data_IF_794335684311
#
_entry.id   IF_794335684311
#
_cell.length_a   1.000
_cell.length_b   1.000
_cell.length_c   1.000
_cell.angle_alpha   90.00
_cell.angle_beta   90.00
_cell.angle_gamma   90.00
#
_symmetry.space_group_name_H-M   'P 1'
#
loop_
_entity.id
_entity.type
_entity.pdbx_description
1 polymer ?
#
# COMPACT_ATOMS: atom_id res chain seq x y z
N UNK A 1 8.07 23.99 30.08
CA UNK A 1 8.90 23.94 29.26
C UNK A 1 8.30 23.48 27.77
N UNK A 2 8.18 24.51 26.75
CA UNK A 2 7.88 24.19 25.51
C UNK A 2 8.82 23.25 25.19
N UNK A 3 8.68 21.68 24.51
CA UNK A 3 8.89 20.56 24.52
C UNK A 3 9.11 20.95 22.78
N UNK A 4 10.38 21.35 22.06
CA UNK A 4 10.50 21.98 21.09
C UNK A 4 10.47 20.60 20.06
N UNK A 5 10.42 19.46 20.78
CA UNK A 5 10.26 18.22 19.79
C UNK A 5 8.71 18.01 19.42
N UNK A 6 7.95 18.57 20.10
CA UNK A 6 6.08 18.66 20.10
C UNK A 6 5.99 19.52 18.88
N UNK A 7 6.72 20.99 19.05
CA UNK A 7 6.79 22.02 18.31
C UNK A 7 6.93 21.14 16.86
N UNK A 8 8.33 20.56 16.66
CA UNK A 8 8.37 20.88 15.36
C UNK A 8 7.61 19.49 14.94
N UNK A 9 7.24 18.25 15.47
CA UNK A 9 6.30 17.58 15.09
C UNK A 9 4.90 17.31 14.95
N UNK A 10 4.27 18.59 15.73
CA UNK A 10 3.33 19.30 14.81
C UNK A 10 2.81 20.33 14.03
N UNK A 11 4.04 20.90 13.92
CA UNK A 11 4.50 21.88 12.51
C UNK A 11 3.71 21.30 11.26
N UNK A 12 3.88 22.09 10.36
CA UNK A 12 3.52 22.11 9.08
C UNK A 12 4.83 20.78 8.32
N UNK A 13 5.96 21.60 8.63
CA UNK A 13 7.29 20.75 8.12
C UNK A 13 7.33 18.93 8.62
N UNK A 14 6.80 19.42 9.93
CA UNK A 14 7.19 17.75 10.98
C UNK A 14 5.58 16.99 10.48
N UNK A 15 4.95 17.14 9.87
CA UNK A 15 3.77 16.84 9.45
C UNK A 15 4.19 16.03 8.02
N UNK A 16 4.61 16.43 7.19
CA UNK A 16 5.08 16.61 5.87
C UNK A 16 6.18 15.51 5.50
N UNK A 17 6.93 15.57 6.38
CA UNK A 17 8.51 14.56 7.02
C UNK A 17 7.84 13.18 7.47
N UNK A 18 6.67 13.35 8.87
CA UNK A 18 6.25 11.87 9.14
C UNK A 18 5.19 11.56 7.80
N UNK A 19 5.18 12.12 6.83
CA UNK A 19 3.99 11.66 5.96
C UNK A 19 4.96 10.73 5.06
N UNK A 20 6.21 11.75 5.15
CA UNK A 20 7.35 10.84 3.55
C UNK A 20 7.84 10.01 4.31
N UNK A 21 8.65 10.03 5.79
CA UNK A 21 9.25 8.72 6.06
C UNK A 21 7.90 7.17 6.51
N UNK A 22 6.56 7.41 6.33
CA UNK A 22 5.73 6.42 6.95
C UNK A 22 5.55 6.05 5.36
N UNK A 23 5.53 7.03 4.23
CA UNK A 23 5.22 6.76 2.94
C UNK A 23 6.13 5.79 1.97
N UNK A 24 7.59 5.90 2.82
CA UNK A 24 8.87 5.10 2.27
C UNK A 24 8.49 3.79 2.93
N UNK A 25 8.24 3.64 4.42
CA UNK A 25 7.76 2.41 5.11
C UNK A 25 7.28 1.71 4.03
N UNK A 26 5.87 2.15 3.85
CA UNK A 26 4.89 1.52 2.97
C UNK A 26 5.40 1.22 1.62
N UNK A 27 6.48 1.98 1.10
CA UNK A 27 6.65 1.51 -0.06
C UNK A 27 7.91 0.19 -0.21
N UNK A 28 8.14 -0.27 1.09
CA UNK A 28 9.49 -0.96 1.41
C UNK A 28 8.47 -1.98 1.63
N UNK A 29 7.34 -2.02 2.50
CA UNK A 29 6.45 -3.37 2.30
C UNK A 29 5.63 -3.71 1.52
N UNK A 30 5.68 -2.73 0.66
CA UNK A 30 5.03 -3.50 -1.01
C UNK A 30 5.64 -4.04 -1.11
N UNK A 31 6.98 -4.08 -1.83
CA UNK A 31 7.81 -4.92 -2.06
C UNK A 31 7.92 -6.33 -2.03
N UNK A 32 8.19 -6.06 -0.29
CA UNK A 32 8.23 -8.09 0.55
C UNK A 32 6.87 -8.26 0.37
N UNK A 33 6.09 -7.69 0.33
CA UNK A 33 4.41 -7.97 0.33
C UNK A 33 4.38 -8.40 -1.15
N UNK A 34 4.98 -8.10 -2.61
CA UNK A 34 4.71 -8.93 -3.88
C UNK A 34 5.54 -9.68 -3.58
N UNK A 35 6.70 -10.28 -3.57
CA UNK A 35 7.63 -10.94 -3.26
C UNK A 35 6.95 -12.17 -2.83
N UNK A 36 6.24 -12.06 -1.55
CA UNK A 36 5.98 -12.98 -0.65
C UNK A 36 4.15 -13.28 -2.01
N UNK A 37 3.59 -12.89 -1.97
CA UNK A 37 2.39 -12.80 -2.80
C UNK A 37 3.10 -13.56 -4.21
N UNK A 38 3.62 -13.24 -5.07
CA UNK A 38 4.32 -13.86 -6.30
C UNK A 38 4.30 -15.37 -5.97
N UNK A 39 4.73 -15.96 -5.06
CA UNK A 39 4.63 -17.44 -4.95
C UNK A 39 3.27 -17.87 -5.08
N UNK A 40 2.46 -17.30 -5.01
CA UNK A 40 1.04 -18.10 -5.87
C UNK A 40 0.60 -18.17 -6.85
N UNK A 41 1.68 -17.46 -7.74
CA UNK A 41 1.99 -18.10 -9.04
C UNK A 41 2.43 -19.50 -9.59
N UNK A 42 3.07 -20.38 -8.07
CA UNK A 42 3.84 -21.84 -8.42
C UNK A 42 3.29 -22.52 -8.59
N UNK A 43 3.53 -23.63 -9.39
CA UNK A 43 2.82 -24.75 -9.80
C UNK A 43 2.72 -25.56 -8.82
N UNK A 44 2.77 -25.42 -7.81
CA UNK A 44 2.50 -26.77 -6.36
C UNK A 44 1.73 -26.61 -5.69
N UNK A 45 0.20 -26.44 -5.99
CA UNK A 45 -1.08 -26.26 -5.23
C UNK A 45 -0.90 -25.38 -3.92
N UNK A 46 -0.36 -24.75 -3.98
CA UNK A 46 0.05 -23.34 -2.89
C UNK A 46 1.18 -23.75 -1.86
N UNK A 47 1.85 -24.90 -2.03
CA UNK A 47 2.53 -25.43 -1.03
C UNK A 47 3.65 -24.62 -0.53
N UNK A 48 4.56 -23.72 -1.50
CA UNK A 48 5.28 -22.12 -1.18
C UNK A 48 4.33 -21.24 -0.71
N UNK A 49 3.47 -21.34 -0.82
CA UNK A 49 3.11 -19.68 -0.19
C UNK A 49 2.35 -20.04 0.78
N UNK A 50 2.13 -21.34 1.18
CA UNK A 50 1.36 -21.48 2.53
C UNK A 50 2.44 -21.89 3.58
N UNK A 51 3.50 -22.56 3.16
CA UNK A 51 4.75 -22.27 4.02
C UNK A 51 5.51 -21.25 4.71
N UNK A 52 5.05 -20.30 3.42
CA UNK A 52 5.96 -18.90 3.80
C UNK A 52 5.07 -18.44 4.30
N UNK A 53 3.45 -18.24 4.48
CA UNK A 53 2.19 -17.66 5.16
C UNK A 53 2.59 -18.10 6.79
N UNK A 54 2.99 -19.52 6.63
CA UNK A 54 3.08 -20.24 8.09
C UNK A 54 4.11 -19.19 8.56
N UNK A 55 5.41 -19.17 8.35
CA UNK A 55 6.22 -18.51 8.83
C UNK A 55 6.24 -17.07 8.87
N UNK A 56 6.05 -16.46 7.98
CA UNK A 56 5.06 -14.90 8.43
C UNK A 56 4.31 -15.00 9.40
N UNK A 57 3.60 -15.91 9.53
CA UNK A 57 2.76 -15.57 11.14
C UNK A 57 2.90 -16.44 12.19
N UNK A 58 4.09 -16.51 12.02
CA UNK A 58 4.73 -17.45 13.65
C UNK A 58 5.96 -16.52 13.84
N UNK A 59 6.87 -15.68 12.86
CA UNK A 59 8.14 -15.02 13.35
C UNK A 59 8.00 -13.99 14.23
N UNK A 60 8.20 -13.60 15.38
CA UNK A 60 8.14 -13.07 16.24
C UNK A 60 8.98 -11.59 15.78
N UNK A 61 9.91 -11.28 14.89
CA UNK A 61 9.96 -9.94 14.44
C UNK A 61 9.56 -9.89 13.14
N UNK A 62 8.69 -10.50 12.58
CA UNK A 62 7.62 -10.41 11.62
C UNK A 62 6.28 -9.96 12.03
N UNK A 63 5.97 -10.37 13.48
CA UNK A 63 4.65 -10.14 13.88
C UNK A 63 4.95 -8.57 14.45
N UNK A 64 6.48 -7.97 14.98
CA UNK A 64 6.23 -6.91 15.43
C UNK A 64 6.54 -6.05 14.38
N UNK A 65 7.20 -6.05 13.29
CA UNK A 65 7.31 -5.62 11.78
C UNK A 65 5.33 -5.04 11.53
N UNK A 66 4.89 -6.22 11.27
CA UNK A 66 3.19 -6.46 10.84
C UNK A 66 2.34 -5.55 11.56
N UNK A 67 2.87 -5.35 13.19
CA UNK A 67 2.08 -4.63 14.18
C UNK A 67 2.52 -2.65 13.92
N UNK A 68 3.31 -2.78 13.52
CA UNK A 68 4.14 -1.13 13.16
C UNK A 68 3.66 -1.05 12.04
N UNK A 69 3.47 -2.07 10.93
CA UNK A 69 2.65 -1.55 9.33
C UNK A 69 1.33 -1.21 9.52
N UNK A 70 0.58 -1.54 10.41
CA UNK A 70 -0.52 -0.96 11.09
C UNK A 70 -0.65 0.43 11.33
N UNK A 71 0.37 0.57 12.54
CA UNK A 71 0.27 1.91 12.86
C UNK A 71 0.67 2.63 11.41
N UNK A 72 1.53 2.54 10.92
CA UNK A 72 2.38 3.36 9.86
C UNK A 72 1.50 3.66 8.54
N UNK A 73 0.41 2.69 8.18
CA UNK A 73 -1.04 2.48 7.79
C UNK A 73 -1.76 3.98 8.16
N UNK A 74 -2.25 3.82 9.41
CA UNK A 74 -2.77 4.63 10.13
C UNK A 74 -2.76 6.04 10.47
N UNK A 75 -1.33 5.98 10.81
CA UNK A 75 -0.50 7.29 10.54
C UNK A 75 -0.83 7.80 9.31
N UNK A 76 -0.01 7.68 8.32
CA UNK A 76 -0.36 7.85 7.07
C UNK A 76 -1.10 8.42 6.66
N UNK A 77 -2.92 7.56 6.74
CA UNK A 77 -3.80 8.04 6.26
C UNK A 77 -4.39 9.35 6.78
N UNK A 78 -3.76 9.27 8.66
CA UNK A 78 -4.62 10.51 9.30
C UNK A 78 -3.73 11.55 9.17
N UNK A 79 -2.48 11.75 8.84
CA UNK A 79 -1.42 12.55 8.36
C UNK A 79 -2.37 13.21 6.86
N UNK A 80 -2.79 12.77 5.80
CA UNK A 80 -2.82 12.38 4.75
C UNK A 80 -4.29 13.57 4.53
N UNK A 81 -5.46 12.98 5.52
CA UNK A 81 -6.28 13.57 5.71
C UNK A 81 -6.02 14.88 6.20
N UNK A 82 -5.58 15.37 7.24
CA UNK A 82 -5.20 16.35 7.76
C UNK A 82 -4.55 17.24 7.11
N UNK A 83 -3.67 17.27 6.28
CA UNK A 83 -2.75 17.81 5.66
C UNK A 83 -3.92 18.68 4.24
N UNK A 84 -4.53 17.19 3.77
CA UNK A 84 -5.82 18.21 2.85
C UNK A 84 -6.81 18.82 3.42
N UNK A 85 -7.09 18.69 4.34
CA UNK A 85 -8.25 19.18 5.16
C UNK A 85 -7.81 20.84 5.03
N UNK A 86 -5.96 20.83 5.93
CA UNK A 86 -5.57 22.35 6.36
C UNK A 86 -5.22 23.01 5.01
N UNK A 87 -4.62 22.24 3.70
CA UNK A 87 -4.41 22.87 2.59
C UNK A 87 -6.22 23.71 1.84
N UNK A 88 -7.18 22.54 1.87
CA UNK A 88 -8.53 23.25 1.53
C UNK A 88 -8.84 24.45 2.29
N UNK A 89 -8.60 24.49 3.39
CA UNK A 89 -9.08 25.53 4.23
C UNK A 89 -8.48 26.81 3.87
N UNK A 90 -6.64 26.47 3.57
CA UNK A 90 -5.90 27.43 3.59
C UNK A 90 -6.09 28.13 2.04
N UNK A 91 -6.83 27.61 0.90
CA UNK A 91 -7.41 28.04 -0.20
C UNK A 91 -8.27 28.55 -0.30
N UNK A 92 -8.99 28.49 0.61
CA UNK A 92 -10.58 29.54 0.84
C UNK A 92 -11.48 29.05 -0.10
N UNK A 93 -12.71 29.81 -0.13
CA UNK A 93 -13.86 29.82 -1.12
C UNK A 93 -13.46 30.80 -2.62
N UNK A 94 -12.58 31.29 -2.65
CA UNK A 94 -11.94 31.91 -4.20
C UNK A 94 -10.92 31.13 -4.81
N UNK A 95 -10.99 30.35 -5.95
CA UNK A 95 -9.89 29.76 -6.52
C UNK A 95 -8.70 30.84 -6.87
N UNK A 96 -7.56 30.23 -6.98
CA UNK A 96 -6.27 31.31 -7.42
C UNK A 96 -6.74 32.11 -8.87
N UNK A 97 -6.39 33.54 -8.62
CA UNK A 97 -6.73 34.26 -10.06
C UNK A 97 -5.87 33.79 -11.19
N UNK A 98 -4.62 33.27 -10.43
CA UNK A 98 -3.70 32.93 -11.83
C UNK A 98 -3.63 31.25 -11.69
N UNK A 99 -3.49 30.40 -12.37
CA UNK A 99 -3.77 28.82 -12.27
C UNK A 99 -2.45 28.47 -13.00
N UNK A 100 -1.15 29.27 -13.09
CA UNK A 100 0.21 29.03 -13.32
C UNK A 100 0.92 27.68 -12.26
N UNK A 101 0.84 26.56 -13.33
CA UNK A 101 1.65 25.68 -12.50
C UNK A 101 2.71 25.98 -12.54
N UNK A 102 3.38 26.26 -11.27
CA UNK A 102 4.89 26.32 -11.12
C UNK A 102 5.36 25.36 -11.50
N UNK A 103 6.71 25.12 -11.88
CA UNK A 103 7.43 23.93 -12.64
C UNK A 103 7.77 22.73 -11.29
N UNK A 104 7.17 22.28 -10.34
CA UNK A 104 6.87 21.41 -9.44
C UNK A 104 7.58 20.48 -10.07
N UNK A 105 8.29 19.40 -9.22
CA UNK A 105 9.26 18.99 -10.24
C UNK A 105 8.12 17.66 -9.70
N UNK A 106 6.81 17.54 -9.32
CA UNK A 106 6.13 16.26 -9.34
C UNK A 106 4.47 16.79 -9.92
N UNK A 107 4.49 15.94 -10.20
CA UNK A 107 2.80 16.09 -11.49
C UNK A 107 1.39 16.68 -10.80
N UNK A 108 1.30 17.80 -10.60
CA UNK A 108 0.29 18.49 -10.49
C UNK A 108 -1.20 17.85 -10.55
N UNK A 109 -1.76 17.43 -11.47
CA UNK A 109 -2.66 16.88 -11.29
C UNK A 109 -2.77 15.76 -10.58
N UNK A 110 -1.59 14.85 -10.59
CA UNK A 110 -1.73 14.09 -9.73
C UNK A 110 -1.81 14.37 -8.28
N UNK A 111 -0.94 15.30 -7.94
CA UNK A 111 -1.40 16.11 -6.40
C UNK A 111 -2.47 16.86 -6.21
N UNK A 112 -3.22 17.36 -7.07
CA UNK A 112 -4.66 17.26 -6.65
C UNK A 112 -5.96 16.63 -6.44
N UNK A 113 -5.58 15.06 -7.16
CA UNK A 113 -6.60 13.93 -6.64
C UNK A 113 -5.67 13.32 -5.44
N UNK A 114 -4.54 13.24 -4.90
CA UNK A 114 -3.85 12.53 -4.19
C UNK A 114 -5.22 11.92 -2.90
N UNK A 115 -6.19 12.70 -2.35
CA UNK A 115 -7.01 12.60 -1.67
C UNK A 115 -8.13 11.68 -1.69
N UNK A 116 -8.41 11.87 -3.37
CA UNK A 116 -9.62 11.01 -3.67
C UNK A 116 -8.57 8.85 -3.64
N UNK A 117 -7.62 9.46 -4.27
CA UNK A 117 -6.68 8.36 -4.66
C UNK A 117 -6.80 7.29 -3.22
N UNK A 118 -6.06 8.41 -2.17
CA UNK A 118 -6.04 8.25 -0.96
C UNK A 118 -7.53 7.18 -0.19
N UNK A 119 -8.34 7.94 -0.56
CA UNK A 119 -9.72 7.31 0.10
C UNK A 119 -10.03 5.80 -0.80
N UNK A 120 -9.95 6.11 -1.98
CA UNK A 120 -10.43 4.66 -2.99
C UNK A 120 -9.05 3.31 -2.09
N UNK A 121 -7.54 3.78 -1.95
CA UNK A 121 -6.70 3.05 -1.10
C UNK A 121 -6.81 2.53 -0.03
N UNK A 122 -7.74 3.37 0.77
CA UNK A 122 -8.62 3.01 2.10
C UNK A 122 -9.94 2.13 2.25
N UNK A 123 -10.35 2.65 1.13
CA UNK A 123 -11.57 1.41 1.21
C UNK A 123 -11.17 0.17 0.69
N UNK A 124 -10.18 -0.28 -0.13
CA UNK A 124 -9.68 -1.46 -0.98
C UNK A 124 -8.66 -2.06 0.20
N UNK A 125 -7.90 -1.66 1.58
CA UNK A 125 -7.67 -2.20 2.15
C UNK A 125 -8.29 -2.17 3.48
N UNK A 126 -9.18 -2.18 3.86
CA UNK A 126 -10.21 -2.40 4.76
C UNK A 126 -10.89 -3.96 4.28
N UNK A 127 -11.42 -3.97 3.04
CA UNK A 127 -11.38 -4.98 2.23
C UNK A 127 -11.01 -6.30 2.26
N UNK A 128 -9.92 -5.83 1.74
CA UNK A 128 -8.31 -6.29 1.17
C UNK A 128 -8.11 -7.01 3.24
N UNK A 129 -7.83 -6.38 4.27
CA UNK A 129 -7.57 -6.89 5.17
C UNK A 129 -8.73 -7.63 6.01
N UNK A 130 -10.07 -7.08 5.68
CA UNK A 130 -11.10 -8.70 6.21
C UNK A 130 -10.90 -9.58 5.42
N UNK A 131 -10.80 -9.81 3.90
CA UNK A 131 -11.04 -11.09 2.99
C UNK A 131 -9.61 -11.60 3.61
N UNK A 132 -8.30 -11.31 3.77
CA UNK A 132 -7.02 -12.13 3.90
C UNK A 132 -6.52 -11.82 5.25
N UNK A 133 -6.17 -10.60 5.84
CA UNK A 133 -5.69 -10.65 6.92
C UNK A 133 -6.64 -11.50 8.49
N UNK A 134 -7.77 -10.77 8.21
CA UNK A 134 -8.78 -11.18 9.46
C UNK A 134 -9.39 -12.45 9.33
N UNK A 135 -9.30 -13.51 8.16
CA UNK A 135 -9.56 -14.32 7.57
C UNK A 135 -8.30 -15.61 8.34
N UNK A 136 -6.79 -15.14 8.07
CA UNK A 136 -6.07 -15.85 8.23
C UNK A 136 -5.65 -15.99 10.36
N UNK A 137 -6.35 -14.81 11.09
CA UNK A 137 -6.01 -14.62 12.17
C UNK A 137 -7.19 -15.20 13.13
N UNK A 138 -8.54 -15.01 12.37
CA UNK A 138 -9.48 -15.43 13.06
C UNK A 138 -10.48 -16.31 12.32
N UNK A 139 -10.30 -16.94 11.98
CA UNK A 139 -10.70 -17.69 10.31
C UNK A 139 -11.83 -18.59 11.34
N UNK A 140 -12.55 -18.55 12.43
CA UNK A 140 -13.40 -19.49 12.75
C UNK A 140 -14.68 -18.96 13.01
N UNK A 141 -14.99 -17.54 12.38
CA UNK A 141 -15.72 -16.65 12.44
C UNK A 141 -16.70 -16.67 11.29
N UNK A 142 -17.46 -17.75 11.32
CA UNK A 142 -18.13 -17.65 9.44
C UNK A 142 -17.28 -18.55 8.40
N UNK A 143 -16.57 -18.34 8.30
CA UNK A 143 -15.44 -18.65 6.89
C UNK A 143 -13.94 -19.46 7.58
N UNK A 144 -14.49 -20.57 7.94
CA UNK A 144 -13.03 -21.51 8.41
C UNK A 144 -11.89 -21.28 7.28
N UNK A 145 -10.90 -20.51 7.33
CA UNK A 145 -9.48 -21.51 6.77
C UNK A 145 -9.55 -22.84 6.67
N UNK A 146 -9.71 -23.44 6.03
CA UNK A 146 -9.29 -25.32 5.57
C UNK A 146 -7.62 -25.10 5.80
N UNK A 147 -7.42 -26.53 6.78
CA UNK A 147 -6.22 -27.00 7.04
C UNK A 147 -5.45 -27.42 6.09
N UNK A 148 -4.09 -27.59 6.09
CA UNK A 148 -3.47 -28.50 4.87
C UNK A 148 -2.58 -29.14 5.17
N UNK A 149 -1.94 -30.67 5.13
CA UNK A 149 -1.35 -31.15 5.70
C UNK A 149 0.03 -30.87 4.57
N UNK A 150 1.52 -30.02 5.01
CA UNK A 150 2.58 -30.16 4.35
C UNK A 150 3.19 -30.71 5.10
N UNK A 151 3.76 -31.62 4.31
CA UNK A 151 5.32 -32.36 5.20
C UNK A 151 5.13 -32.56 6.45
N UNK A 152 3.80 -32.96 7.34
CA UNK A 152 3.61 -33.25 8.31
C UNK A 152 3.13 -32.68 9.00
N UNK A 153 2.95 -31.39 8.70
CA UNK A 153 2.66 -30.42 9.67
C UNK A 153 0.90 -29.50 9.15
N UNK A 154 0.27 -29.36 10.17
CA UNK A 154 -0.61 -28.66 9.77
C UNK A 154 -0.37 -27.21 9.26
N UNK A 155 -1.27 -26.28 8.28
CA UNK A 155 -0.78 -25.26 8.22
C UNK A 155 -2.40 -24.70 7.53
N UNK A 156 -2.54 -23.89 8.02
CA UNK A 156 -3.86 -22.76 7.06
C UNK A 156 -3.44 -22.83 5.79
N UNK A 157 -5.10 -23.07 4.81
CA UNK A 157 -4.10 -22.71 3.66
C UNK A 157 -4.64 -21.90 2.76
N UNK A 158 -4.03 -20.75 2.84
CA UNK A 158 -4.47 -19.15 2.32
C UNK A 158 -4.52 -19.48 1.23
N UNK A 159 -3.75 -19.92 0.10
CA UNK A 159 -3.66 -20.51 -0.91
C UNK A 159 -5.27 -20.71 -1.30
N UNK A 160 -5.74 -21.98 -1.25
CA UNK A 160 -7.56 -22.12 -1.38
C UNK A 160 -8.12 -20.64 -0.88
N UNK A 161 -8.18 -20.33 -0.11
CA UNK A 161 -8.59 -18.51 0.26
C UNK A 161 -9.01 -17.28 -0.71
N UNK A 162 -7.20 -16.85 -1.46
CA UNK A 162 -7.25 -16.05 -2.45
C UNK A 162 -7.57 -17.09 -3.69
N UNK A 163 -7.83 -18.09 -4.09
CA UNK A 163 -8.47 -19.18 -5.08
C UNK A 163 -9.63 -18.55 -5.13
N UNK A 164 -10.32 -19.13 -4.11
CA UNK A 164 -11.65 -19.04 -4.11
C UNK A 164 -12.00 -17.62 -4.28
N UNK A 165 -11.24 -16.37 -3.30
CA UNK A 165 -12.00 -15.10 -3.67
C UNK A 165 -11.99 -14.62 -4.67
N UNK A 166 -10.54 -15.02 -6.09
CA UNK A 166 -11.10 -14.57 -7.13
C UNK A 166 -11.52 -15.48 -8.12
N UNK A 167 -12.16 -16.16 -7.57
CA UNK A 167 -13.47 -16.77 -8.65
C UNK A 167 -14.72 -15.89 -8.48
N UNK A 168 -14.14 -15.11 -8.20
CA UNK A 168 -15.49 -13.72 -8.55
C UNK A 168 -14.80 -12.79 -9.47
N UNK A 169 -15.32 -12.57 -10.14
CA UNK A 169 -14.97 -11.40 -11.24
C UNK A 169 -15.59 -9.87 -10.56
N UNK A 170 -16.14 -9.96 -10.06
CA UNK A 170 -16.67 -8.61 -9.41
C UNK A 170 -15.52 -7.83 -8.02
N UNK A 171 -14.47 -8.98 -7.11
CA UNK A 171 -13.47 -8.98 -6.85
C UNK A 171 -12.22 -9.19 -7.79
N UNK A 172 -12.18 -9.64 -8.74
CA UNK A 172 -10.94 -9.37 -9.83
C UNK A 172 -11.01 -7.70 -10.38
N UNK A 173 -11.86 -7.26 -10.81
CA UNK A 173 -12.41 -6.76 -11.51
C UNK A 173 -11.88 -5.30 -9.98
N UNK A 174 -12.43 -5.46 -8.82
CA UNK A 174 -12.26 -4.26 -7.77
C UNK A 174 -10.91 -4.28 -7.40
N UNK A 175 -9.84 -5.35 -7.41
CA UNK A 175 -8.35 -5.30 -7.01
C UNK A 175 -7.90 -4.84 -8.14
N UNK A 176 -8.09 -5.51 -9.46
CA UNK A 176 -7.02 -4.84 -10.54
C UNK A 176 -8.16 -3.15 -10.57
N UNK A 177 -8.73 -2.11 -10.67
CA UNK A 177 -8.89 -1.08 -10.53
C UNK A 177 -8.25 -0.50 -9.13
N UNK A 178 -8.20 -1.13 -7.80
CA UNK A 178 -7.07 -0.77 -6.58
C UNK A 178 -6.12 -0.70 -6.84
N UNK A 179 -5.78 -1.61 -7.78
CA UNK A 179 -3.72 -1.52 -7.83
C UNK A 179 -3.75 0.01 -9.22
N UNK A 180 -4.67 -0.25 -10.35
CA UNK A 180 -3.83 1.13 -10.79
C UNK A 180 -4.43 2.52 -9.95
N UNK A 181 -5.04 2.59 -9.31
CA UNK A 181 -5.35 3.94 -8.33
C UNK A 181 -3.77 3.97 -7.59
N UNK A 182 -3.46 2.59 -6.60
CA UNK A 182 -2.23 2.23 -5.91
C UNK A 182 -1.12 2.86 -7.12
N UNK A 183 -1.16 2.98 -7.98
CA UNK A 183 0.08 3.07 -9.47
C UNK A 183 -0.05 4.59 -9.29
N UNK A 184 -1.12 5.10 -9.20
CA UNK A 184 -1.06 6.93 -9.57
C UNK A 184 -0.54 7.33 -8.29
N UNK A 185 -1.15 6.98 -7.03
CA UNK A 185 -0.54 7.09 -5.88
C UNK A 185 0.69 7.54 -5.60
N UNK A 186 1.10 6.14 -6.09
CA UNK A 186 2.86 5.46 -5.60
C UNK A 186 3.62 6.70 -6.74
N UNK A 187 3.30 6.87 -7.99
CA UNK A 187 3.78 8.03 -8.55
C UNK A 187 4.08 9.35 -8.69
N UNK A 188 3.00 10.13 -7.40
CA UNK A 188 3.03 11.17 -7.09
C UNK A 188 4.08 11.15 -5.58
N UNK A 189 3.38 9.96 -4.50
CA UNK A 189 4.01 9.87 -3.32
C UNK A 189 5.55 9.76 -3.83
N UNK A 190 6.27 8.91 -4.08
CA UNK A 190 7.36 8.21 -4.14
C UNK A 190 8.15 9.77 -4.31
N UNK A 191 7.77 10.38 -5.56
CA UNK A 191 8.73 11.69 -5.63
C UNK A 191 8.42 13.12 -4.57
N UNK A 192 7.26 12.81 -3.92
CA UNK A 192 7.22 13.68 -3.14
C UNK A 192 7.72 13.60 -1.92
N UNK A 193 8.37 12.15 -1.41
CA UNK A 193 8.50 11.96 -0.34
C UNK A 193 10.22 12.22 -0.58
N UNK A 194 11.15 11.89 -1.56
CA UNK A 194 12.35 12.04 -1.47
C UNK A 194 12.53 13.68 -1.96
N UNK A 195 11.75 14.61 -2.37
CA UNK A 195 11.67 15.85 -2.35
C UNK A 195 11.35 16.74 -1.07
N UNK A 196 10.39 15.66 -0.25
CA UNK A 196 10.27 15.84 1.59
C UNK A 196 11.55 15.99 2.42
N UNK A 197 12.04 14.80 2.24
CA UNK A 197 13.54 14.78 2.52
C UNK A 197 15.10 15.34 2.22
N UNK A 198 14.68 16.52 1.57
CA UNK A 198 15.58 17.41 0.62
C UNK A 198 16.45 16.71 0.00
N UNK A 199 15.80 15.17 -0.73
CA UNK A 199 16.90 14.43 -1.72
C UNK A 199 16.74 14.96 -2.94
N UNK A 200 16.46 16.50 -3.38
CA UNK A 200 16.76 17.19 -4.44
C UNK A 200 17.84 17.36 -4.68
N UNK A 201 18.49 16.80 -5.83
CA UNK A 201 19.71 17.46 -6.98
C UNK A 201 19.76 17.25 -8.13
N UNK A 202 19.81 18.21 -9.32
CA UNK A 202 20.07 17.99 -10.18
C UNK A 202 20.58 16.78 -10.88
N UNK A 203 21.56 16.08 -10.15
CA UNK A 203 22.09 14.99 -10.72
C UNK A 203 21.68 13.74 -10.11
N UNK A 204 20.59 13.34 -9.28
CA UNK A 204 19.93 12.49 -8.26
C UNK A 204 18.51 12.61 -9.38
N UNK A 205 18.13 13.61 -8.92
CA UNK A 205 16.57 13.68 -9.06
C UNK A 205 16.01 12.94 -10.57
N UNK A 206 16.19 13.09 -11.89
CA UNK A 206 16.13 11.94 -12.97
C UNK A 206 15.99 10.53 -12.21
N UNK A 207 17.45 10.16 -11.98
CA UNK A 207 17.37 8.42 -11.56
C UNK A 207 16.35 8.23 -10.10
N UNK A 208 15.59 8.99 -9.31
CA UNK A 208 14.70 9.15 -8.36
C UNK A 208 13.43 9.41 -8.90
N UNK A 209 12.82 9.94 -10.12
CA UNK A 209 12.16 9.94 -10.81
C UNK A 209 12.10 8.91 -11.88
N UNK A 210 13.05 8.34 -12.53
CA UNK A 210 12.78 7.19 -13.23
C UNK A 210 12.34 5.75 -12.63
N UNK A 211 13.54 5.62 -10.92
CA UNK A 211 13.04 4.52 -10.29
C UNK A 211 11.79 4.55 -9.58
N UNK A 212 11.04 5.56 -9.16
CA UNK A 212 9.91 6.21 -9.29
C UNK A 212 8.63 5.78 -9.94
N UNK A 213 8.98 6.31 -10.85
CA UNK A 213 8.39 5.48 -12.17
C UNK A 213 8.03 4.14 -12.06
N UNK A 214 8.91 3.52 -12.45
CA UNK A 214 9.15 1.95 -12.21
C UNK A 214 8.44 1.58 -11.81
N UNK A 215 8.88 1.91 -10.52
CA UNK A 215 8.24 1.27 -9.23
C UNK A 215 6.41 1.23 -9.16
N UNK A 216 6.09 2.43 -9.47
CA UNK A 216 4.65 2.93 -9.11
C UNK A 216 4.15 1.86 -10.26
N UNK A 217 4.54 1.59 -11.49
CA UNK A 217 4.11 0.50 -12.86
C UNK A 217 3.91 -0.96 -12.49
N UNK A 218 5.31 -0.91 -12.02
CA UNK A 218 6.01 -2.93 -12.12
C UNK A 218 5.35 -2.95 -10.87
N UNK A 219 5.27 -2.65 -9.58
CA UNK A 219 4.91 -3.11 -8.26
C UNK A 219 3.04 -3.40 -8.50
N UNK A 220 2.59 -2.67 -8.74
CA UNK A 220 1.31 -2.60 -8.92
C UNK A 220 0.67 -3.44 -10.00
N UNK A 221 1.32 -3.52 -11.28
CA UNK A 221 1.89 -4.55 -11.99
C UNK A 221 1.32 -6.01 -11.96
N UNK A 222 2.84 -6.33 -11.04
CA UNK A 222 2.80 -7.75 -10.55
C UNK A 222 1.63 -7.93 -9.58
N UNK A 223 0.88 -7.31 -8.78
CA UNK A 223 -0.62 -7.76 -7.91
C UNK A 223 -1.31 -7.55 -8.75
N UNK A 224 -1.51 -7.22 -10.24
CA UNK A 224 -2.56 -7.33 -11.10
C UNK A 224 -2.62 -8.76 -11.84
N UNK A 225 -1.37 -9.21 -11.93
CA UNK A 225 -1.67 -10.31 -12.59
C UNK A 225 -1.81 -11.72 -11.77
N UNK A 226 -1.71 -11.68 -10.07
CA UNK A 226 -2.39 -12.69 -9.28
C UNK A 226 -4.17 -12.97 -9.27
N UNK A 227 -4.80 -11.88 -9.61
CA UNK A 227 -6.42 -12.29 -9.47
C UNK A 227 -6.69 -12.51 -10.93
N UNK A 228 -5.84 -11.83 -11.72
CA UNK A 228 -6.52 -12.69 -13.48
C UNK A 228 -5.62 -14.07 -13.22
N UNK A 229 -4.80 -14.21 -13.08
CA UNK A 229 -4.06 -15.95 -13.28
C UNK A 229 -5.22 -16.77 -12.55
N UNK A 230 -5.54 -16.10 -11.62
CA UNK A 230 -6.49 -17.40 -10.54
C UNK A 230 -7.94 -17.50 -10.91
N UNK A 231 -8.39 -15.92 -11.51
CA UNK A 231 -9.60 -15.53 -12.61
C UNK A 231 -9.56 -16.80 -13.51
N UNK A 232 -9.01 -17.35 -14.39
CA UNK A 232 -8.67 -17.51 -15.50
C UNK A 232 -8.40 -19.04 -15.77
N UNK A 233 -7.30 -19.89 -14.17
CA UNK A 233 -7.27 -20.96 -13.74
C UNK A 233 -8.50 -21.97 -12.95
N UNK A 234 -9.75 -20.83 -12.73
CA UNK A 234 -10.99 -21.53 -12.08
C UNK A 234 -12.20 -21.00 -12.95
N UNK A 235 -11.90 -20.31 -14.61
CA UNK A 235 -12.91 -20.42 -15.44
C UNK A 235 -12.60 -21.86 -16.33
#
# INVERSE_FOLDING_TARGET
MNNWFFGFLTSSIGKKLLMALTGIFLILFLVVHLAGNLQLLHNDDGKAFNIYADFMGHNPLIQFISKGNFFFILMHAILGIFLWVKNRGARGTQGYAVTKTRATQTNPVMAKYMWAYGTVIFVFLIIHLVQFWAMMHYGEIGYGVELVNIDGKEVRNLYALVSDTFTNLGFVVFYVISMVVIGLHLWHGFQSAFQTLGLNHPKYTPIIKFVGAAYSVLVPLGFVVIPIVFYLRNV
#
